data_IF_888112907645
#
_entry.id   IF_888112907645
#
_cell.length_a   1.000
_cell.length_b   1.000
_cell.length_c   1.000
_cell.angle_alpha   90.00
_cell.angle_beta   90.00
_cell.angle_gamma   90.00
#
_symmetry.space_group_name_H-M   'P 1'
#
loop_
_entity.id
_entity.type
_entity.pdbx_description
1 polymer ?
#
# COMPACT_ATOMS: atom_id res chain seq x y z
N UNK A 1 -26.23 -22.71 -0.91
CA UNK A 1 -25.65 -21.71 -1.82
C UNK A 1 -25.19 -21.03 -0.46
N UNK A 2 -23.31 -21.19 -0.52
CA UNK A 2 -22.78 -20.60 0.46
C UNK A 2 -22.62 -19.37 0.11
N UNK A 3 -22.96 -18.10 0.88
CA UNK A 3 -22.93 -16.77 1.10
C UNK A 3 -20.98 -16.71 1.12
N UNK A 4 -20.70 -15.93 -0.59
CA UNK A 4 -19.45 -15.76 -0.25
C UNK A 4 -19.18 -14.52 1.06
N UNK A 5 -18.37 -14.96 1.95
CA UNK A 5 -17.85 -13.80 2.58
C UNK A 5 -17.18 -12.45 1.50
N UNK A 6 -17.91 -11.33 1.34
CA UNK A 6 -16.80 -10.78 0.46
C UNK A 6 -15.48 -10.61 1.05
N UNK A 7 -14.80 -11.15 0.69
CA UNK A 7 -13.64 -11.32 0.50
C UNK A 7 -13.04 -9.98 0.68
N UNK A 8 -11.74 -9.25 1.78
CA UNK A 8 -10.92 -8.21 1.35
C UNK A 8 -9.71 -8.51 0.48
N UNK A 9 -10.08 -8.31 -0.45
CA UNK A 9 -8.94 -8.11 -1.44
C UNK A 9 -7.96 -7.12 -1.07
N UNK A 10 -7.09 -7.45 0.06
CA UNK A 10 -6.00 -6.60 0.45
C UNK A 10 -5.11 -6.22 -0.50
N UNK A 11 -4.59 -7.27 -1.45
CA UNK A 11 -3.91 -6.42 -2.43
C UNK A 11 -4.18 -5.08 -3.34
N UNK A 12 -5.20 -5.46 -3.72
CA UNK A 12 -6.27 -4.28 -4.48
C UNK A 12 -6.45 -2.99 -3.47
N UNK A 13 -6.64 -3.17 -2.47
CA UNK A 13 -6.68 -1.95 -1.07
C UNK A 13 -5.27 -1.29 -1.29
N UNK A 14 -4.17 -1.97 -1.25
CA UNK A 14 -3.38 -1.45 -0.85
C UNK A 14 -2.64 -0.73 -2.19
N UNK A 15 -2.65 -1.41 -3.29
CA UNK A 15 -1.97 -0.84 -4.75
C UNK A 15 -2.83 0.49 -4.56
N UNK A 16 -4.65 0.71 -4.31
CA UNK A 16 -5.31 1.61 -4.52
C UNK A 16 -4.79 3.04 -3.29
N UNK A 17 -4.43 2.17 -2.44
CA UNK A 17 -3.94 3.17 -0.93
C UNK A 17 -2.62 4.02 -1.55
N UNK A 18 -1.82 3.33 -2.47
CA UNK A 18 -0.40 3.57 -2.51
C UNK A 18 -0.82 4.82 -3.72
N UNK A 19 -1.72 4.40 -5.06
CA UNK A 19 -1.78 5.30 -5.61
C UNK A 19 -2.48 6.75 -5.81
N UNK A 20 -3.48 6.75 -4.37
CA UNK A 20 -4.68 7.55 -3.61
C UNK A 20 -3.14 8.79 -2.85
N UNK A 21 -2.23 7.87 -2.45
CA UNK A 21 -1.13 8.89 -2.10
C UNK A 21 0.23 9.72 -2.96
N UNK A 22 0.04 8.89 -3.59
CA UNK A 22 0.76 9.53 -4.93
C UNK A 22 0.11 10.72 -5.49
N UNK A 23 -0.90 10.64 -5.74
CA UNK A 23 -1.94 11.86 -5.95
C UNK A 23 -2.04 12.74 -5.48
N UNK A 24 -2.28 12.41 -3.70
CA UNK A 24 -2.12 13.48 -2.86
C UNK A 24 -0.75 14.36 -2.45
N UNK A 25 0.07 13.66 -2.81
CA UNK A 25 1.42 13.74 -2.67
C UNK A 25 1.92 14.89 -3.69
N UNK A 26 1.48 14.52 -5.25
CA UNK A 26 1.59 16.09 -6.03
C UNK A 26 1.03 16.65 -6.16
N UNK A 27 -0.12 16.90 -5.76
CA UNK A 27 -0.83 17.72 -4.80
C UNK A 27 -0.48 19.50 -3.60
N UNK A 28 -0.12 18.26 -2.98
CA UNK A 28 0.51 19.15 -1.81
C UNK A 28 1.79 19.41 -1.86
N UNK A 29 2.67 19.05 -2.59
CA UNK A 29 3.88 19.10 -2.63
C UNK A 29 4.59 21.08 -3.00
N UNK A 30 3.96 21.56 -3.53
CA UNK A 30 4.38 22.96 -3.51
C UNK A 30 4.07 23.56 -1.81
N UNK A 31 3.23 23.12 -1.07
CA UNK A 31 2.71 23.38 0.18
C UNK A 31 3.67 23.08 1.19
N UNK A 32 3.98 21.46 1.51
CA UNK A 32 4.77 20.68 2.36
C UNK A 32 6.57 20.48 2.03
N UNK A 33 7.43 20.26 2.64
CA UNK A 33 8.75 20.20 2.03
C UNK A 33 8.80 18.92 1.36
N UNK A 34 9.69 18.61 0.20
CA UNK A 34 9.90 17.25 -0.65
C UNK A 34 10.24 16.39 0.80
N UNK A 35 11.46 16.46 1.53
CA UNK A 35 11.60 15.22 2.59
C UNK A 35 10.19 14.93 3.04
N UNK A 36 9.19 16.34 3.56
CA UNK A 36 7.87 15.21 4.11
C UNK A 36 6.96 14.75 2.80
N UNK A 37 6.94 14.94 1.73
CA UNK A 37 6.06 14.56 0.56
C UNK A 37 6.51 13.07 0.10
N UNK A 38 8.33 13.15 -0.05
CA UNK A 38 8.61 11.65 -0.15
C UNK A 38 8.80 10.51 0.55
N UNK A 39 9.27 10.83 1.77
CA UNK A 39 8.55 10.22 2.91
C UNK A 39 7.28 9.48 2.85
N UNK A 40 6.19 10.29 2.71
CA UNK A 40 5.21 9.95 2.68
C UNK A 40 4.71 9.06 1.51
N UNK A 41 4.98 9.50 0.10
CA UNK A 41 4.86 8.70 -0.75
C UNK A 41 5.72 6.95 -0.91
N UNK A 42 6.87 6.73 -0.48
CA UNK A 42 7.64 5.86 0.20
C UNK A 42 7.17 5.31 1.50
N UNK A 43 6.50 5.67 2.68
CA UNK A 43 5.66 4.39 3.15
C UNK A 43 4.61 4.28 3.20
N UNK A 44 4.10 4.48 1.82
CA UNK A 44 2.19 4.25 1.54
C UNK A 44 2.82 3.42 0.45
N UNK A 45 3.74 3.21 -0.49
CA UNK A 45 3.96 2.46 -1.31
C UNK A 45 4.38 1.35 -0.95
N UNK A 46 5.57 1.07 0.25
CA UNK A 46 6.01 0.19 1.27
C UNK A 46 5.14 -0.83 1.56
N UNK A 47 3.32 -0.38 2.04
CA UNK A 47 2.31 -0.79 2.20
C UNK A 47 2.05 -2.19 1.03
N UNK A 48 1.88 -1.51 0.10
CA UNK A 48 1.57 -2.61 -0.91
C UNK A 48 2.76 -3.42 -1.33
N UNK A 49 3.92 -3.01 -1.52
CA UNK A 49 5.18 -3.81 -1.77
C UNK A 49 5.12 -5.29 -0.47
N UNK A 50 5.10 -5.00 0.48
CA UNK A 50 5.44 -5.88 1.91
C UNK A 50 4.45 -6.61 1.92
N UNK A 51 2.79 -6.42 1.48
CA UNK A 51 1.65 -7.16 1.39
C UNK A 51 2.47 -8.25 -0.30
N UNK A 52 2.55 -7.85 -1.17
CA UNK A 52 3.38 -8.64 -2.06
C UNK A 52 4.20 -9.77 -1.61
N UNK A 53 5.27 -9.03 -1.09
CA UNK A 53 6.18 -9.83 -0.55
C UNK A 53 5.68 -11.18 0.00
N UNK A 54 5.03 -10.75 1.15
CA UNK A 54 4.19 -11.43 2.26
C UNK A 54 3.51 -12.68 1.48
N UNK A 55 2.52 -12.49 0.72
CA UNK A 55 1.58 -12.98 -0.84
C UNK A 55 2.87 -14.08 -1.18
N UNK A 56 4.23 -13.66 -1.44
CA UNK A 56 4.98 -14.65 -2.08
C UNK A 56 6.33 -15.13 -0.99
N UNK A 57 5.61 -15.35 0.18
CA UNK A 57 6.55 -15.60 1.60
C UNK A 57 6.25 -17.57 0.85
N UNK A 58 7.20 -18.49 1.32
CA UNK A 58 7.00 -19.59 1.36
C UNK A 58 7.06 -20.38 2.67
N UNK A 59 7.28 -19.54 4.05
CA UNK A 59 6.94 -20.09 5.34
C UNK A 59 6.25 -19.35 5.87
N UNK A 60 5.52 -19.43 7.08
CA UNK A 60 5.21 -18.75 7.72
C UNK A 60 6.01 -17.46 8.72
N UNK A 61 7.32 -17.71 9.33
CA UNK A 61 8.33 -16.97 8.82
C UNK A 61 8.05 -15.67 8.00
N UNK A 62 8.52 -15.68 7.03
CA UNK A 62 8.78 -15.31 5.69
C UNK A 62 7.29 -14.14 5.87
N UNK A 63 6.44 -14.70 6.19
CA UNK A 63 4.93 -13.97 5.85
C UNK A 63 4.99 -13.01 7.19
N UNK A 64 5.06 -13.07 8.40
CA UNK A 64 5.30 -12.49 9.47
C UNK A 64 6.28 -11.14 9.54
#
# INVERSE_FOLDING_TARGET
>A
MVLLKNKIDITRRTLNFGIRIINLASKIRNRYPFSVTDQLVKSATSVGANVHEAQSARTKKEFY
#
